data_IF_979789049016
#
_entry.id   IF_979789049016
#
_cell.length_a   1.000
_cell.length_b   1.000
_cell.length_c   1.000
_cell.angle_alpha   90.00
_cell.angle_beta   90.00
_cell.angle_gamma   90.00
#
_symmetry.space_group_name_H-M   'P 1'
#
loop_
_entity.id
_entity.type
_entity.pdbx_description
1 polymer ?
#
# COMPACT_ATOMS: atom_id res chain seq x y z
N UNK A 1 11.12 -11.89 14.75
CA UNK A 1 10.20 -11.74 15.60
C UNK A 1 8.84 -12.19 15.43
N UNK A 2 8.44 -12.83 16.60
CA UNK A 2 7.14 -13.81 16.34
C UNK A 2 6.18 -12.44 16.51
N UNK A 3 4.80 -12.27 15.87
CA UNK A 3 4.01 -11.92 15.23
C UNK A 3 2.22 -12.56 15.82
N UNK A 4 1.41 -12.11 15.98
CA UNK A 4 -0.11 -12.61 16.21
C UNK A 4 -1.43 -11.29 15.96
N UNK A 5 -1.55 -10.93 15.15
CA UNK A 5 -2.86 -10.14 15.16
C UNK A 5 -3.63 -10.60 15.49
N UNK A 6 -4.26 -10.37 16.68
CA UNK A 6 -6.02 -11.26 17.05
C UNK A 6 -6.53 -9.76 16.32
N UNK A 7 -7.65 -10.65 16.11
CA UNK A 7 -9.19 -9.87 15.30
C UNK A 7 -9.60 -8.59 15.46
N UNK A 8 -9.34 -7.52 14.59
CA UNK A 8 -9.80 -5.90 14.66
C UNK A 8 -11.30 -6.27 14.40
N UNK A 9 -11.97 -5.77 15.39
CA UNK A 9 -13.14 -5.57 15.31
C UNK A 9 -13.80 -4.27 14.66
N UNK A 10 -13.46 -3.24 14.61
CA UNK A 10 -13.55 -1.77 14.13
C UNK A 10 -12.90 -1.10 13.26
N UNK A 11 -10.96 -1.29 13.53
CA UNK A 11 -10.26 -0.19 12.96
C UNK A 11 -8.75 -0.81 12.78
N UNK A 12 -7.93 -0.07 11.37
CA UNK A 12 -7.16 -0.44 11.28
C UNK A 12 -5.77 -0.58 12.21
N UNK A 13 -5.44 -1.49 12.44
CA UNK A 13 -4.25 -1.89 13.77
C UNK A 13 -3.14 -1.59 13.31
N UNK A 14 -1.81 -0.43 13.83
CA UNK A 14 -0.44 -0.62 13.79
C UNK A 14 -0.15 -1.29 14.80
N UNK A 15 0.96 -2.40 14.29
CA UNK A 15 1.54 -3.49 15.38
C UNK A 15 2.57 -2.52 15.19
N UNK A 16 3.40 -1.98 16.33
CA UNK A 16 5.12 -1.81 16.83
C UNK A 16 5.73 -2.67 17.27
N UNK A 17 7.06 -3.39 16.19
CA UNK A 17 7.76 -4.05 16.68
C UNK A 17 9.19 -3.01 16.55
N UNK A 18 9.85 -2.70 18.09
CA UNK A 18 10.78 -2.33 18.25
C UNK A 18 10.82 -0.62 18.09
N UNK A 19 10.69 0.28 19.47
CA UNK A 19 11.06 1.26 19.28
C UNK A 19 10.08 2.55 18.72
N UNK A 20 8.54 2.45 18.37
CA UNK A 20 7.61 3.41 17.84
C UNK A 20 7.61 2.87 16.31
N UNK A 21 8.09 2.30 15.59
CA UNK A 21 7.92 2.05 14.09
C UNK A 21 6.80 0.91 14.06
N UNK A 22 5.73 1.40 13.17
CA UNK A 22 4.84 0.37 13.16
C UNK A 22 5.50 -0.39 11.49
N UNK A 23 5.66 -1.72 11.80
CA UNK A 23 6.12 -2.45 10.57
C UNK A 23 5.12 -3.38 10.00
N UNK A 24 3.75 -3.56 11.12
CA UNK A 24 2.61 -4.01 10.17
C UNK A 24 1.80 -3.21 10.66
N UNK A 25 1.02 -2.73 9.10
CA UNK A 25 -0.33 -1.92 9.18
C UNK A 25 -1.70 -3.00 8.59
N UNK A 26 -2.83 -3.24 9.64
CA UNK A 26 -3.49 -4.40 9.02
C UNK A 26 -4.98 -3.23 8.85
N UNK A 27 -5.95 -3.65 7.72
CA UNK A 27 -6.73 -2.86 7.47
C UNK A 27 -8.39 -3.78 8.49
N UNK A 28 -9.41 -3.17 8.73
CA UNK A 28 -10.28 -3.42 9.59
C UNK A 28 -10.60 -5.16 9.06
N UNK A 29 -10.98 -5.71 10.40
CA UNK A 29 -11.28 -6.94 9.96
C UNK A 29 -10.20 -8.14 9.63
N UNK A 30 -9.52 -7.89 9.08
CA UNK A 30 -8.05 -8.62 8.77
C UNK A 30 -7.46 -9.00 10.28
N UNK A 31 -6.72 -10.55 10.19
CA UNK A 31 -6.41 -11.02 11.28
C UNK A 31 -5.05 -12.03 10.77
N UNK A 32 -4.27 -11.90 11.53
CA UNK A 32 -2.87 -13.10 11.56
C UNK A 32 -3.00 -14.16 12.74
N UNK A 33 -3.32 -15.41 12.60
CA UNK A 33 -3.32 -16.08 13.84
C UNK A 33 -1.94 -16.24 14.67
N UNK A 34 -0.66 -16.45 13.79
CA UNK A 34 0.67 -16.40 14.35
C UNK A 34 1.38 -16.04 12.45
N UNK A 35 2.15 -15.60 13.25
CA UNK A 35 3.25 -15.22 11.85
C UNK A 35 4.69 -14.89 12.49
N UNK A 36 5.58 -14.61 12.12
CA UNK A 36 7.01 -14.50 12.26
C UNK A 36 7.52 -13.33 11.35
N UNK A 37 7.95 -12.56 11.89
CA UNK A 37 8.50 -11.26 10.68
C UNK A 37 10.22 -10.85 10.80
N UNK A 38 10.80 -11.72 9.89
CA UNK A 38 12.27 -11.52 9.60
C UNK A 38 13.06 -9.96 8.69
N UNK A 39 13.73 -9.19 9.66
CA UNK A 39 13.42 -8.38 8.59
C UNK A 39 15.07 -7.33 8.89
N UNK A 40 15.55 -7.26 7.62
CA UNK A 40 17.45 -6.56 7.70
C UNK A 40 17.36 -5.43 7.83
N UNK A 41 15.83 -4.50 8.04
CA UNK A 41 16.10 -2.94 8.54
C UNK A 41 15.02 -2.79 9.32
N UNK A 42 15.04 -1.31 9.75
CA UNK A 42 13.85 -0.73 10.24
C UNK A 42 12.93 -0.15 9.26
N UNK A 43 13.15 0.10 8.08
CA UNK A 43 12.44 0.69 7.09
C UNK A 43 11.68 -0.46 6.80
N UNK A 44 11.66 -1.44 6.78
CA UNK A 44 10.58 -2.46 6.05
C UNK A 44 9.13 -2.64 6.95
N UNK A 45 8.13 -3.00 6.22
CA UNK A 45 6.70 -2.89 6.25
C UNK A 45 6.22 -3.77 5.68
N UNK A 46 5.23 -4.24 6.20
CA UNK A 46 3.63 -4.81 5.60
C UNK A 46 2.37 -4.23 5.89
N UNK A 47 1.60 -4.39 4.73
CA UNK A 47 0.64 -3.88 4.35
C UNK A 47 -0.43 -4.72 3.92
N UNK A 48 -1.24 -4.68 4.92
CA UNK A 48 -2.62 -5.40 4.61
C UNK A 48 -4.22 -4.95 4.44
N UNK A 49 -4.66 -4.87 3.42
CA UNK A 49 -5.95 -5.01 3.44
C UNK A 49 -7.00 -4.96 4.56
N UNK A 50 -7.99 -4.89 3.97
CA UNK A 50 -9.21 -5.32 4.90
C UNK A 50 -9.70 -6.47 5.09
N UNK A 51 -10.54 -7.42 5.64
CA UNK A 51 -10.91 -8.74 5.56
C UNK A 51 -10.01 -9.53 5.17
N UNK A 52 -8.90 -9.64 5.70
CA UNK A 52 -7.43 -10.46 4.87
C UNK A 52 -7.64 -11.59 6.09
N UNK A 53 -7.73 -13.02 6.38
CA UNK A 53 -7.52 -13.94 6.87
C UNK A 53 -6.10 -14.68 6.54
N UNK A 54 -5.47 -14.54 7.72
CA UNK A 54 -4.11 -15.33 7.82
C UNK A 54 -4.02 -16.05 8.44
N UNK A 55 -3.58 -17.07 8.43
CA UNK A 55 -3.30 -18.65 9.24
C UNK A 55 -2.26 -18.73 10.65
N UNK A 56 -1.65 -19.74 10.73
CA UNK A 56 -0.90 -20.04 11.59
C UNK A 56 0.33 -19.93 11.10
N UNK A 57 1.74 -19.89 11.57
CA UNK A 57 3.34 -19.85 11.09
C UNK A 57 3.18 -18.65 9.58
N UNK A 58 2.70 -17.89 9.77
CA UNK A 58 3.15 -17.39 8.46
C UNK A 58 4.99 -16.40 8.49
N UNK A 59 5.43 -16.70 7.50
CA UNK A 59 6.81 -16.23 7.57
C UNK A 59 6.72 -14.93 6.66
N UNK A 60 6.96 -13.64 7.16
CA UNK A 60 7.46 -12.88 6.06
C UNK A 60 9.13 -12.32 6.42
N UNK A 61 9.47 -12.41 4.67
CA UNK A 61 11.18 -12.41 4.95
C UNK A 61 11.19 -10.72 4.17
N UNK A 62 11.67 -10.12 4.63
CA UNK A 62 12.02 -8.53 4.39
C UNK A 62 13.37 -8.18 4.28
N UNK A 63 13.91 -7.95 3.03
CA UNK A 63 15.25 -7.14 3.32
C UNK A 63 16.55 -7.67 3.56
N UNK A 64 16.05 -9.67 3.76
CA UNK A 64 17.29 -10.17 4.32
C UNK A 64 18.13 -10.85 3.05
N UNK A 65 18.89 -10.68 2.00
CA UNK A 65 19.39 -11.05 1.25
C UNK A 65 20.74 -10.64 1.21
N UNK A 66 21.64 -11.73 0.72
CA UNK A 66 23.06 -11.53 0.85
C UNK A 66 23.26 -11.12 -1.12
N UNK A 67 24.74 -10.56 -1.24
CA UNK A 67 24.94 -10.00 -2.65
C UNK A 67 25.35 -11.59 -2.89
N UNK A 68 24.92 -12.86 -3.85
CA UNK A 68 25.26 -13.44 -4.59
C UNK A 68 26.09 -13.39 -5.89
N UNK A 69 26.03 -11.83 -6.14
CA UNK A 69 26.99 -11.97 -7.47
C UNK A 69 28.04 -11.42 -7.04
N UNK A 70 28.49 -10.90 -5.61
CA UNK A 70 29.97 -10.84 -5.55
C UNK A 70 30.29 -12.40 -5.25
N UNK A 71 31.95 -11.88 -5.06
CA UNK A 71 32.61 -13.15 -5.11
C UNK A 71 32.69 -14.02 -4.04
N UNK A 72 31.68 -13.33 -3.11
CA UNK A 72 31.38 -14.35 -1.65
C UNK A 72 29.82 -13.47 -1.32
N UNK A 73 29.28 -14.47 -0.87
CA UNK A 73 28.13 -14.12 -0.25
C UNK A 73 27.98 -14.17 0.99
N UNK A 74 29.00 -14.29 1.85
CA UNK A 74 29.41 -14.02 2.73
C UNK A 74 29.49 -12.49 3.54
N UNK A 75 28.89 -11.98 4.45
CA UNK A 75 29.35 -10.41 4.96
C UNK A 75 30.59 -10.14 5.56
N UNK A 76 31.92 -10.17 4.84
CA UNK A 76 33.19 -9.95 4.99
C UNK A 76 33.31 -8.48 6.01
N UNK A 77 32.36 -7.60 6.12
CA UNK A 77 32.92 -6.78 6.75
C UNK A 77 32.27 -7.16 8.56
N UNK A 78 31.76 -8.47 8.81
CA UNK A 78 31.55 -8.76 10.02
C UNK A 78 32.96 -9.27 11.03
N UNK A 79 34.08 -8.80 9.85
CA UNK A 79 35.94 -9.46 10.38
C UNK A 79 36.05 -8.38 10.84
N UNK A 80 35.69 -7.04 10.24
CA UNK A 80 35.88 -5.87 10.11
C UNK A 80 35.79 -5.16 11.71
N UNK A 81 34.99 -5.85 12.21
CA UNK A 81 34.09 -5.28 13.15
C UNK A 81 32.85 -4.35 12.66
N UNK A 82 33.18 -3.83 11.44
CA UNK A 82 32.12 -3.04 10.69
C UNK A 82 30.52 -4.00 10.82
N UNK A 83 29.87 -3.15 11.75
CA UNK A 83 28.62 -3.57 10.83
C UNK A 83 28.25 -3.39 9.71
N UNK A 84 27.29 -4.57 9.17
CA UNK A 84 26.68 -4.01 7.50
C UNK A 84 26.11 -2.92 7.43
N UNK A 85 26.07 -1.80 6.80
CA UNK A 85 25.21 -0.85 7.16
C UNK A 85 24.29 -1.45 6.18
N UNK A 86 22.60 -1.17 6.79
CA UNK A 86 21.67 -1.48 6.29
C UNK A 86 22.08 -1.17 4.90
N UNK A 87 22.26 -0.49 3.97
CA UNK A 87 22.36 -0.64 2.97
C UNK A 87 23.56 -1.83 1.79
N UNK A 88 24.17 -2.82 2.87
CA UNK A 88 24.83 -3.67 2.13
C UNK A 88 24.19 -4.78 2.27
N UNK A 89 23.06 -4.77 2.84
CA UNK A 89 22.24 -5.48 3.12
C UNK A 89 21.34 -6.21 1.94
N UNK A 90 20.96 -4.79 1.19
CA UNK A 90 20.48 -4.98 -0.12
C UNK A 90 20.98 -4.22 -1.17
N UNK A 91 22.05 -4.67 -2.05
CA UNK A 91 23.34 -4.17 -2.70
C UNK A 91 22.30 -3.63 -3.85
N UNK A 92 23.02 -2.39 -4.42
CA UNK A 92 21.85 -1.59 -5.49
C UNK A 92 21.67 -1.79 -6.79
N UNK A 93 22.15 -3.58 -6.93
CA UNK A 93 21.00 -4.40 -7.79
C UNK A 93 20.11 -4.62 -7.42
N UNK A 94 19.20 -5.52 -6.45
CA UNK A 94 18.43 -5.63 -5.55
C UNK A 94 17.18 -4.16 -5.90
N UNK A 95 15.94 -4.81 -6.05
CA UNK A 95 14.60 -3.72 -6.38
C UNK A 95 14.39 -3.09 -4.94
N UNK A 96 14.83 -2.12 -4.42
CA UNK A 96 14.52 -1.42 -3.48
C UNK A 96 13.14 -1.72 -2.86
N UNK A 97 12.39 -2.59 -3.39
CA UNK A 97 10.63 -2.80 -2.87
C UNK A 97 10.61 -4.48 -2.04
N UNK A 98 12.09 -4.83 -1.77
CA UNK A 98 12.15 -5.89 -0.79
C UNK A 98 12.05 -6.06 0.70
N UNK A 99 11.80 -4.57 0.56
CA UNK A 99 11.32 -3.99 2.34
C UNK A 99 9.86 -3.95 2.59
N UNK A 100 9.16 -4.21 1.70
CA UNK A 100 7.35 -4.39 2.03
C UNK A 100 7.13 -5.22 1.15
N UNK A 101 6.31 -5.86 1.90
CA UNK A 101 4.98 -6.50 1.25
C UNK A 101 3.30 -6.29 1.24
N UNK A 102 3.07 -6.38 0.31
CA UNK A 102 1.58 -5.46 0.08
C UNK A 102 0.66 -6.46 -0.18
N UNK A 103 -0.55 -6.57 1.00
CA UNK A 103 -1.43 -7.37 0.75
C UNK A 103 -3.04 -6.98 0.96
N UNK A 104 -3.26 -7.36 0.01
CA UNK A 104 -4.59 -6.53 -0.47
C UNK A 104 -5.90 -7.24 0.01
N UNK A 105 -7.11 -6.26 0.11
CA UNK A 105 -8.31 -7.30 0.95
C UNK A 105 -8.83 -8.73 0.17
N UNK A 106 -9.92 -9.24 1.04
CA UNK A 106 -10.18 -10.59 0.89
C UNK A 106 -9.49 -11.56 0.70
N UNK A 107 -8.00 -11.35 0.90
CA UNK A 107 -7.13 -12.57 0.74
C UNK A 107 -6.69 -14.19 2.11
N UNK A 108 -6.92 -14.55 1.45
CA UNK A 108 -6.70 -16.38 2.44
C UNK A 108 -5.63 -16.27 2.69
N UNK A 109 -4.13 -16.83 3.61
CA UNK A 109 -3.15 -17.28 4.20
C UNK A 109 -3.20 -18.32 4.32
N UNK A 110 -2.78 -19.41 3.54
CA UNK A 110 -2.68 -20.64 4.31
C UNK A 110 -2.03 -20.57 5.70
N UNK A 111 -1.82 -21.77 6.35
CA UNK A 111 -0.82 -21.98 7.17
C UNK A 111 0.53 -22.34 6.55
N UNK A 112 2.12 -21.97 7.10
CA UNK A 112 2.83 -22.15 6.77
C UNK A 112 3.76 -21.97 5.81
N UNK A 113 2.42 -20.29 5.13
CA UNK A 113 2.97 -19.77 3.62
C UNK A 113 4.19 -18.68 4.38
N UNK A 114 5.05 -18.80 3.44
CA UNK A 114 6.44 -17.94 3.39
C UNK A 114 6.18 -16.98 2.29
N UNK A 115 6.00 -15.84 2.87
CA UNK A 115 6.08 -14.32 2.13
C UNK A 115 7.10 -13.69 1.58
N UNK A 116 7.68 -13.73 0.59
CA UNK A 116 8.89 -12.83 0.47
C UNK A 116 9.08 -11.48 0.10
N UNK A 117 9.85 -10.69 0.37
CA UNK A 117 9.99 -9.18 0.69
C UNK A 117 9.62 -8.37 -1.12
N UNK A 118 8.61 -7.50 -1.60
CA UNK A 118 8.59 -6.82 -2.41
C UNK A 118 7.66 -7.63 -2.81
N UNK A 119 6.41 -8.40 -3.12
CA UNK A 119 5.47 -9.17 -3.16
C UNK A 119 4.51 -8.62 -2.83
N UNK A 120 3.49 -8.56 -3.94
CA UNK A 120 2.44 -7.87 -3.96
C UNK A 120 1.21 -8.91 -4.23
N UNK A 121 0.28 -8.94 -3.09
CA UNK A 121 -0.77 -10.19 -3.58
C UNK A 121 -2.03 -9.15 -3.15
N UNK A 122 -2.34 -9.14 -4.61
CA UNK A 122 -4.18 -8.78 -5.11
C UNK A 122 -5.27 -9.25 -4.21
N UNK A 123 -6.10 -8.34 -4.30
CA UNK A 123 -7.20 -8.69 -3.54
C UNK A 123 -8.24 -9.93 -4.30
N UNK A 124 -8.84 -10.63 -2.63
CA UNK A 124 -9.05 -11.92 -3.24
C UNK A 124 -8.43 -12.90 -3.69
N UNK A 125 -7.20 -13.24 -3.60
CA UNK A 125 -6.24 -14.25 -3.61
C UNK A 125 -6.31 -15.19 -2.50
N UNK A 126 -5.74 -16.14 -2.90
CA UNK A 126 -5.65 -17.38 -2.05
C UNK A 126 -4.19 -18.19 -2.29
N UNK A 127 -3.48 -17.76 -0.80
CA UNK A 127 -2.43 -18.53 -0.71
C UNK A 127 -2.44 -20.21 -0.12
N UNK A 128 -2.03 -21.28 -0.86
CA UNK A 128 -2.24 -22.29 -0.14
C UNK A 128 -0.81 -22.27 0.53
N UNK A 129 -1.50 -23.52 1.85
CA UNK A 129 -0.71 -23.95 2.72
C UNK A 129 1.15 -24.12 2.70
N UNK A 130 1.95 -23.93 3.38
CA UNK A 130 2.91 -24.05 2.92
C UNK A 130 3.76 -23.43 1.47
N UNK A 131 2.99 -22.71 0.71
CA UNK A 131 3.12 -21.69 -0.29
C UNK A 131 4.23 -21.10 -0.09
N UNK A 132 5.60 -21.01 -1.09
CA UNK A 132 6.56 -19.98 -1.28
C UNK A 132 6.33 -18.66 -2.04
N UNK A 133 5.76 -17.96 -1.64
CA UNK A 133 5.43 -16.64 -2.44
C UNK A 133 6.67 -15.85 -2.74
N UNK A 134 7.02 -15.51 -3.70
CA UNK A 134 8.45 -14.99 -4.20
C UNK A 134 7.75 -14.11 -5.23
N UNK A 135 6.49 -13.73 -6.05
CA UNK A 135 6.33 -12.96 -7.30
C UNK A 135 4.98 -12.36 -6.86
N UNK A 136 4.78 -11.94 -7.35
CA UNK A 136 3.29 -10.80 -7.47
C UNK A 136 2.44 -11.79 -7.48
N UNK A 137 1.17 -12.10 -6.87
CA UNK A 137 -0.09 -12.73 -6.92
C UNK A 137 -1.54 -12.25 -7.50
N UNK A 138 -1.94 -12.29 -9.22
CA UNK A 138 -3.01 -11.48 -9.47
C UNK A 138 -4.15 -11.51 -8.52
N UNK A 139 -4.83 -10.55 -8.63
CA UNK A 139 -5.99 -10.56 -7.20
C UNK A 139 -7.11 -12.17 -8.66
N UNK A 140 -7.72 -12.41 -7.01
CA UNK A 140 -8.61 -13.87 -7.09
C UNK A 140 -7.51 -14.94 -7.06
N UNK A 141 -6.20 -15.00 -7.76
CA UNK A 141 -5.91 -16.05 -8.47
C UNK A 141 -5.38 -17.39 -6.67
N UNK A 142 -5.91 -18.21 -7.40
CA UNK A 142 -5.33 -19.48 -6.10
C UNK A 142 -3.73 -20.03 -6.75
N UNK A 143 -3.05 -19.90 -5.85
CA UNK A 143 -1.67 -20.13 -5.73
C UNK A 143 -0.78 -20.68 -4.44
N UNK A 144 -0.43 -21.86 -4.98
CA UNK A 144 0.34 -23.59 -4.16
C UNK A 144 1.44 -23.23 -4.72
N UNK A 145 2.36 -24.13 -3.44
CA UNK A 145 3.70 -24.31 -3.70
C UNK A 145 4.87 -24.04 -3.14
N UNK A 146 6.21 -24.49 -3.70
CA UNK A 146 7.36 -23.54 -3.65
C UNK A 146 8.11 -23.92 -4.74
N UNK A 147 8.71 -23.21 -5.43
CA UNK A 147 7.68 -21.81 -5.58
C UNK A 147 6.42 -21.83 -5.79
N UNK A 148 5.81 -20.77 -5.20
CA UNK A 148 4.06 -20.60 -5.44
C UNK A 148 3.68 -20.52 -7.08
N UNK A 149 2.90 -21.08 -7.75
CA UNK A 149 2.10 -21.15 -8.93
C UNK A 149 0.56 -20.83 -9.13
N UNK A 150 0.52 -20.34 -10.08
CA UNK A 150 -1.23 -20.33 -10.30
C UNK A 150 -1.79 -21.18 -10.26
N UNK A 151 -2.53 -21.97 -9.82
CA UNK A 151 -3.08 -23.36 -10.27
C UNK A 151 -4.54 -22.58 -10.58
N UNK A 152 -5.34 -22.17 -10.36
CA UNK A 152 -6.68 -21.23 -10.91
C UNK A 152 -6.82 -20.32 -10.04
N UNK A 153 -7.59 -19.23 -10.84
CA UNK A 153 -8.29 -18.58 -10.75
C UNK A 153 -10.07 -18.66 -9.66
N UNK A 154 -10.31 -17.79 -8.91
CA UNK A 154 -11.54 -18.48 -8.16
C UNK A 154 -12.70 -17.58 -8.87
N UNK A 155 -12.79 -17.29 -10.35
CA UNK A 155 -13.90 -16.57 -10.84
C UNK A 155 -13.41 -16.34 -12.31
N UNK A 156 -13.92 -16.07 -12.87
CA UNK A 156 -13.35 -15.90 -14.39
C UNK A 156 -13.22 -14.13 -14.52
N UNK A 157 -12.76 -14.33 -15.51
CA UNK A 157 -12.08 -12.24 -15.95
C UNK A 157 -12.79 -11.62 -15.65
N UNK A 158 -14.51 -11.48 -16.19
CA UNK A 158 -15.40 -10.75 -16.16
C UNK A 158 -15.86 -10.73 -14.29
N UNK A 159 -15.85 -11.19 -13.96
CA UNK A 159 -16.71 -12.08 -12.19
C UNK A 159 -15.23 -10.97 -11.38
N UNK A 160 -14.42 -11.25 -11.76
CA UNK A 160 -13.15 -11.12 -11.02
C UNK A 160 -13.15 -9.00 -11.33
N UNK A 161 -13.28 -8.68 -12.62
CA UNK A 161 -13.23 -7.51 -13.23
C UNK A 161 -14.36 -6.56 -12.19
N UNK A 162 -15.43 -7.19 -11.93
CA UNK A 162 -17.05 -6.83 -11.82
C UNK A 162 -16.14 -6.59 -9.98
N UNK A 163 -16.27 -7.65 -9.54
CA UNK A 163 -15.71 -7.41 -7.75
C UNK A 163 -14.67 -6.55 -7.80
N UNK A 164 -13.91 -6.08 -8.45
CA UNK A 164 -12.67 -5.06 -8.13
C UNK A 164 -13.50 -3.68 -8.60
N UNK A 165 -14.44 -3.57 -9.37
CA UNK A 165 -15.00 -2.46 -9.10
C UNK A 165 -15.84 -2.16 -8.22
N UNK A 166 -16.60 -3.38 -7.38
CA UNK A 166 -17.96 -3.53 -6.53
C UNK A 166 -16.73 -3.10 -5.10
N UNK A 167 -16.07 -3.68 -4.81
CA UNK A 167 -15.07 -3.58 -3.40
C UNK A 167 -16.16 -3.87 -2.48
N UNK A 168 -16.32 -4.65 -2.33
CA UNK A 168 -17.41 -4.62 -1.18
C UNK A 168 -17.10 -4.19 0.50
N UNK A 169 -15.26 -4.82 0.53
CA UNK A 169 -14.77 -4.28 1.57
C UNK A 169 -14.22 -3.35 1.92
N UNK A 170 -14.58 -2.11 1.46
CA UNK A 170 -14.71 -0.68 1.50
C UNK A 170 -16.46 -0.36 2.12
N UNK A 171 -17.40 -0.97 2.21
CA UNK A 171 -18.58 -1.14 2.99
C UNK A 171 -18.51 -0.80 4.23
N UNK A 172 -19.49 0.14 4.63
CA UNK A 172 -19.68 -0.35 6.22
C UNK A 172 -20.62 -1.40 6.56
N UNK A 173 -20.02 -1.67 7.56
CA UNK A 173 -20.42 -2.82 8.25
C UNK A 173 -21.83 -3.17 8.01
N UNK A 174 -22.57 -2.45 8.70
CA UNK A 174 -23.75 -2.65 8.58
C UNK A 174 -25.14 -2.90 6.91
N UNK A 175 -23.82 -2.51 6.36
CA UNK A 175 -24.18 -2.28 4.74
C UNK A 175 -24.10 -3.77 4.37
N UNK A 176 -22.47 -4.29 4.91
CA UNK A 176 -22.30 -6.25 4.43
C UNK A 176 -23.14 -6.59 5.09
N UNK A 177 -23.33 -6.54 6.79
CA UNK A 177 -24.71 -7.26 7.19
C UNK A 177 -25.71 -7.19 6.66
N UNK A 178 -26.37 -6.22 6.09
CA UNK A 178 -27.69 -6.57 5.47
C UNK A 178 -27.42 -7.74 3.84
N UNK A 179 -26.48 -7.59 3.25
CA UNK A 179 -25.95 -8.45 2.02
C UNK A 179 -25.61 -9.64 2.11
N UNK A 180 -25.53 -10.50 3.32
CA UNK A 180 -24.93 -11.34 3.83
C UNK A 180 -25.45 -12.85 3.05
N UNK A 181 -26.73 -12.96 2.60
CA UNK A 181 -27.03 -14.14 1.75
C UNK A 181 -26.82 -14.10 0.68
N UNK A 182 -26.90 -12.64 0.04
CA UNK A 182 -25.83 -12.34 -1.63
C UNK A 182 -24.87 -12.81 -1.62
N UNK A 183 -23.53 -12.83 -0.23
CA UNK A 183 -22.59 -12.74 -0.52
C UNK A 183 -22.24 -14.35 -0.92
N UNK A 184 -23.11 -14.91 0.50
CA UNK A 184 -22.66 -16.85 0.39
C UNK A 184 -23.43 -17.92 -0.61
N UNK A 185 -24.68 -17.04 -1.30
CA UNK A 185 -25.58 -17.91 -1.60
C UNK A 185 -25.45 -17.22 -3.44
N UNK A 186 -25.99 -16.61 -3.84
CA UNK A 186 -26.04 -15.56 -5.20
C UNK A 186 -24.87 -14.73 -5.58
N UNK A 187 -23.73 -14.97 -6.38
CA UNK A 187 -23.02 -13.73 -6.65
C UNK A 187 -23.38 -13.47 -7.88
N UNK A 188 -24.26 -14.37 -8.90
CA UNK A 188 -24.43 -13.27 -10.26
C UNK A 188 -25.73 -12.62 -9.43
N UNK A 189 -26.33 -12.60 -8.44
CA UNK A 189 -27.21 -11.55 -8.32
C UNK A 189 -26.94 -10.40 -7.58
N UNK A 190 -25.94 -10.79 -6.73
CA UNK A 190 -25.21 -9.50 -5.83
C UNK A 190 -24.17 -8.75 -7.16
N UNK A 191 -23.31 -9.51 -8.15
CA UNK A 191 -22.92 -8.73 -9.18
C UNK A 191 -24.13 -7.80 -9.89
N UNK A 192 -25.07 -8.31 -10.29
CA UNK A 192 -26.33 -7.35 -11.67
C UNK A 192 -26.60 -6.47 -10.27
N UNK A 193 -26.38 -6.62 -9.27
CA UNK A 193 -27.10 -5.43 -8.18
C UNK A 193 -26.12 -4.50 -7.52
N UNK A 194 -24.37 -4.55 -7.47
CA UNK A 194 -23.65 -3.56 -7.06
C UNK A 194 -22.52 -3.63 -8.17
N UNK A 195 -22.39 -3.75 -9.42
CA UNK A 195 -21.68 -4.07 -10.46
C UNK A 195 -22.13 -2.93 -11.35
N UNK A 196 -21.61 -1.33 -10.86
CA UNK A 196 -21.95 -0.25 -11.45
C UNK A 196 -20.87 0.06 -11.99
N UNK A 197 -20.80 0.10 -13.54
CA UNK A 197 -19.57 0.25 -14.63
C UNK A 197 -19.22 1.75 -14.53
N UNK A 198 -18.39 2.74 -13.84
CA UNK A 198 -17.91 3.34 -13.65
C UNK A 198 -17.98 4.43 -15.28
N UNK A 199 -19.44 4.95 -15.21
CA UNK A 199 -19.23 6.45 -16.20
C UNK A 199 -17.89 7.00 -16.28
N UNK A 200 -17.23 6.40 -17.37
CA UNK A 200 -16.17 7.56 -17.54
C UNK A 200 -16.25 8.52 -17.67
N UNK A 201 -17.46 9.08 -17.95
CA UNK A 201 -18.04 10.77 -17.78
C UNK A 201 -18.31 10.97 -15.77
N UNK A 202 -18.14 10.77 -15.17
CA UNK A 202 -18.02 11.25 -13.75
C UNK A 202 -17.18 12.10 -13.76
N UNK A 203 -17.16 13.35 -13.97
CA UNK A 203 -16.45 14.40 -13.85
C UNK A 203 -15.49 14.57 -12.57
N UNK A 204 -14.57 13.61 -12.00
CA UNK A 204 -13.31 13.75 -10.80
C UNK A 204 -12.99 15.15 -11.55
N UNK A 205 -13.40 15.77 -10.92
CA UNK A 205 -12.82 17.29 -10.64
C UNK A 205 -11.17 17.33 -10.48
N UNK A 206 -11.17 16.26 -9.15
CA UNK A 206 -9.52 15.78 -8.60
C UNK A 206 -8.99 15.33 -9.91
N UNK A 207 -9.05 14.36 -11.11
CA UNK A 207 -8.64 13.73 -11.81
C UNK A 207 -8.38 14.66 -12.93
N UNK A 208 -9.60 15.70 -13.15
CA UNK A 208 -9.22 16.68 -14.08
C UNK A 208 -8.24 17.69 -13.73
N UNK A 209 -8.23 18.51 -12.36
CA UNK A 209 -6.87 19.26 -12.11
C UNK A 209 -5.61 18.08 -12.30
N UNK A 210 -5.65 17.04 -12.05
CA UNK A 210 -4.13 16.34 -11.85
C UNK A 210 -4.23 16.52 -13.46
N UNK A 211 -4.61 16.07 -14.68
CA UNK A 211 -4.51 16.24 -16.08
C UNK A 211 -4.26 17.06 -16.43
N UNK A 212 -4.54 18.38 -15.83
CA UNK A 212 -4.08 20.30 -16.45
C UNK A 212 -2.90 19.53 -16.29
N UNK A 213 -2.36 19.80 -14.94
CA UNK A 213 -0.93 20.18 -14.41
C UNK A 213 -0.21 18.92 -15.72
N UNK A 214 -0.51 17.69 -15.34
CA UNK A 214 0.53 16.76 -16.15
C UNK A 214 0.59 17.20 -17.38
N UNK A 215 -0.42 18.05 -18.37
CA UNK A 215 -0.55 18.67 -20.03
C UNK A 215 0.59 19.87 -19.67
N UNK A 216 0.90 20.42 -18.68
CA UNK A 216 1.75 21.35 -18.52
C UNK A 216 3.18 20.96 -18.32
N UNK A 217 2.99 19.42 -17.71
CA UNK A 217 4.37 19.03 -17.65
C UNK A 217 4.88 18.38 -16.43
N UNK A 218 3.89 18.37 -15.53
CA UNK A 218 4.09 18.41 -14.05
C UNK A 218 4.41 16.75 -13.79
N UNK A 219 5.25 16.29 -13.21
CA UNK A 219 5.48 14.93 -12.74
C UNK A 219 4.43 14.94 -11.34
N UNK A 220 3.48 13.79 -11.21
CA UNK A 220 2.46 14.18 -9.94
C UNK A 220 2.57 13.12 -8.89
N UNK A 221 2.54 13.01 -7.86
CA UNK A 221 2.87 12.17 -6.48
C UNK A 221 1.71 12.70 -5.59
N UNK A 222 0.97 11.51 -5.89
CA UNK A 222 -0.47 11.47 -4.94
C UNK A 222 -0.32 11.02 -3.69
N UNK A 223 -1.06 11.31 -2.68
CA UNK A 223 -0.65 11.02 -1.16
C UNK A 223 -2.03 11.43 -0.03
N UNK A 224 -2.25 10.29 0.72
CA UNK A 224 -3.35 10.45 1.19
C UNK A 224 -2.84 10.15 2.74
N UNK A 225 -2.93 11.77 3.44
CA UNK A 225 -2.23 11.54 4.89
C UNK A 225 -3.11 11.00 5.70
N UNK A 226 -2.99 10.55 6.87
CA UNK A 226 -3.02 10.02 7.88
C UNK A 226 -3.24 10.90 9.03
N UNK A 227 -4.13 11.96 9.48
CA UNK A 227 -4.15 13.12 9.90
C UNK A 227 -4.69 12.92 11.70
N UNK A 228 -4.98 11.43 11.73
CA UNK A 228 -5.39 11.09 13.29
C UNK A 228 -4.13 10.73 14.37
N UNK A 229 -3.26 10.32 13.56
CA UNK A 229 -1.94 10.01 14.29
C UNK A 229 -1.39 11.24 15.30
N UNK A 230 -0.94 10.86 16.43
CA UNK A 230 -0.79 12.05 17.25
C UNK A 230 0.86 12.32 16.54
N UNK A 231 0.87 13.85 16.96
CA UNK A 231 2.08 14.43 16.45
C UNK A 231 3.37 13.73 16.12
N UNK A 232 3.81 13.36 17.16
CA UNK A 232 5.32 12.04 17.51
C UNK A 232 5.02 11.01 16.77
N UNK A 233 3.73 10.34 16.29
CA UNK A 233 3.98 9.72 15.32
C UNK A 233 3.32 9.76 13.45
N UNK A 234 3.28 11.00 13.53
CA UNK A 234 2.67 11.92 12.10
C UNK A 234 4.01 11.61 11.26
N UNK A 235 3.48 10.90 9.97
CA UNK A 235 4.32 10.24 9.21
C UNK A 235 4.00 11.70 7.68
N UNK A 236 2.76 12.04 8.18
CA UNK A 236 2.97 13.54 6.75
C UNK A 236 3.48 14.51 6.51
N UNK A 237 4.15 14.99 8.13
CA UNK A 237 4.44 15.90 8.15
C UNK A 237 6.35 15.67 7.29
N UNK A 238 7.02 14.37 7.40
CA UNK A 238 7.86 13.89 6.94
C UNK A 238 7.96 14.57 5.38
N UNK A 239 6.37 13.50 5.08
CA UNK A 239 6.56 13.35 3.15
C UNK A 239 6.20 15.00 2.63
N UNK A 240 5.95 15.88 3.33
CA UNK A 240 5.42 17.30 3.03
C UNK A 240 7.42 18.00 2.95
N UNK A 241 8.15 17.84 4.63
CA UNK A 241 9.12 18.32 4.17
C UNK A 241 9.63 17.77 3.59
N UNK A 242 10.12 16.61 3.40
CA UNK A 242 11.00 15.82 1.97
C UNK A 242 10.78 16.53 0.64
N UNK A 243 9.24 16.23 0.23
CA UNK A 243 9.15 17.18 -1.20
C UNK A 243 9.25 18.62 -1.19
N UNK A 244 9.34 19.05 -0.04
CA UNK A 244 10.07 20.44 0.28
C UNK A 244 11.54 20.78 -0.06
N UNK A 245 12.17 19.60 0.44
CA UNK A 245 13.43 19.78 0.81
C UNK A 245 14.32 19.59 -0.59
N UNK A 246 13.77 18.58 -1.35
CA UNK A 246 13.83 18.03 -2.69
C UNK A 246 13.36 18.85 -3.56
N UNK A 247 12.41 19.21 -3.97
CA UNK A 247 12.09 20.12 -5.51
C UNK A 247 11.95 21.80 -4.85
N UNK A 248 11.91 22.21 -6.30
CA UNK A 248 11.32 23.52 -6.03
C UNK A 248 10.62 23.73 -7.37
N UNK A 249 10.14 25.16 -7.16
CA UNK A 249 9.16 25.47 -8.33
C UNK A 249 9.40 25.09 -10.09
N UNK A 250 11.32 25.18 -10.36
CA UNK A 250 10.89 24.85 -11.79
C UNK A 250 11.59 23.54 -11.65
N UNK A 251 11.52 22.37 -10.94
CA UNK A 251 11.69 20.90 -11.19
C UNK A 251 10.16 20.26 -11.23
N UNK A 252 9.02 20.86 -11.59
CA UNK A 252 7.69 20.36 -12.16
C UNK A 252 7.49 19.09 -11.33
N UNK A 253 7.83 19.08 -9.85
CA UNK A 253 6.98 18.18 -9.26
C UNK A 253 6.28 18.44 -8.35
N UNK A 254 5.31 17.91 -8.42
CA UNK A 254 3.70 18.13 -7.51
C UNK A 254 3.59 16.90 -6.56
N UNK A 255 3.38 17.23 -5.59
CA UNK A 255 2.41 16.61 -4.67
C UNK A 255 1.28 16.95 -4.19
N UNK A 256 0.11 16.06 -4.46
CA UNK A 256 -1.52 16.15 -4.46
C UNK A 256 -1.49 15.36 -3.11
N UNK A 257 -2.15 16.39 -2.21
CA UNK A 257 -2.65 15.48 -1.12
C UNK A 257 -3.97 15.64 -0.99
N UNK A 258 -4.39 14.36 -0.90
CA UNK A 258 -6.05 14.55 -1.07
C UNK A 258 -6.51 13.91 0.45
N UNK A 259 -7.75 14.81 0.41
CA UNK A 259 -8.35 14.46 2.00
C UNK A 259 -9.89 14.45 1.76
N UNK A 260 -10.69 13.56 2.72
CA UNK A 260 -11.97 13.84 2.34
C UNK A 260 -12.61 15.50 3.24
N UNK A 261 -13.69 15.50 2.89
CA UNK A 261 -14.22 16.73 3.53
C UNK A 261 -14.52 16.92 4.67
N UNK A 262 -14.82 15.65 5.69
CA UNK A 262 -14.92 15.03 6.66
C UNK A 262 -13.43 15.28 7.60
N UNK A 263 -12.28 14.88 7.42
CA UNK A 263 -11.04 14.74 7.52
C UNK A 263 -10.57 16.32 7.33
N UNK A 264 -11.24 17.04 6.16
CA UNK A 264 -10.57 18.45 6.52
C UNK A 264 -10.91 19.62 7.42
N UNK A 265 -12.35 19.18 7.58
CA UNK A 265 -12.52 20.19 9.06
C UNK A 265 -12.24 19.22 10.06
N UNK A 266 -12.44 18.51 10.42
CA UNK A 266 -12.04 17.44 11.66
C UNK A 266 -10.26 18.25 11.76
N UNK A 267 -9.63 18.10 11.22
CA UNK A 267 -7.96 18.60 10.97
C UNK A 267 -7.68 19.84 10.44
N UNK A 268 -8.24 20.84 10.43
CA UNK A 268 -8.19 22.15 10.23
C UNK A 268 -6.85 22.60 10.50
N UNK A 269 -6.63 22.60 11.88
CA UNK A 269 -5.05 22.92 12.55
C UNK A 269 -3.69 22.18 11.57
N UNK A 270 -4.20 21.32 10.78
CA UNK A 270 -3.08 20.31 10.25
C UNK A 270 -2.79 21.24 8.82
N UNK A 271 -4.16 21.46 8.26
CA UNK A 271 -3.71 21.95 7.09
C UNK A 271 -3.69 23.47 7.04
N UNK A 272 -3.76 24.12 8.39
CA UNK A 272 -3.21 25.55 8.18
C UNK A 272 -1.53 25.03 8.36
N UNK A 273 -1.20 23.96 8.99
CA UNK A 273 0.30 23.92 9.78
C UNK A 273 1.09 23.80 7.96
N UNK A 274 0.06 22.84 7.09
CA UNK A 274 0.79 22.27 5.70
C UNK A 274 1.15 23.81 4.83
N UNK A 275 -0.17 24.30 5.29
CA UNK A 275 -0.06 26.08 4.27
C UNK A 275 0.93 26.55 4.93
N UNK A 276 1.31 26.68 5.80
CA UNK A 276 2.46 27.69 6.63
C UNK A 276 3.85 26.91 5.97
N UNK A 277 4.31 25.83 5.60
CA UNK A 277 4.96 25.04 5.80
C UNK A 277 5.45 25.88 4.08
N UNK A 278 4.89 25.53 3.38
CA UNK A 278 4.46 25.91 1.59
C UNK A 278 4.82 27.42 1.85
N UNK A 279 4.11 28.03 2.38
CA UNK A 279 4.43 29.66 2.54
C UNK A 279 5.74 29.98 2.97
N UNK A 280 6.48 29.44 4.05
CA UNK A 280 7.43 29.58 4.26
C UNK A 280 8.66 29.76 2.99
N UNK A 281 8.45 28.61 2.09
CA UNK A 281 9.39 28.64 1.04
C UNK A 281 9.47 29.60 0.50
N UNK A 282 8.13 31.00 0.53
CA UNK A 282 7.88 31.34 -0.55
C UNK A 282 8.09 31.17 -1.86
N UNK A 283 8.64 31.86 -2.80
CA UNK A 283 8.22 31.37 -4.44
C UNK A 283 9.48 30.26 -4.98
N UNK A 284 10.02 30.00 -4.28
CA UNK A 284 10.43 28.74 -4.83
C UNK A 284 9.62 27.29 -4.29
N UNK A 285 8.50 26.88 -4.05
CA UNK A 285 8.16 26.73 -3.55
C UNK A 285 7.80 25.37 -4.61
N UNK A 286 7.54 24.08 -4.20
CA UNK A 286 7.38 23.14 -5.67
C UNK A 286 5.81 23.41 -5.22
N UNK A 287 5.02 22.31 -6.38
CA UNK A 287 3.23 22.47 -6.23
C UNK A 287 3.25 21.62 -5.40
N UNK A 288 2.39 22.02 -3.88
CA UNK A 288 1.41 21.36 -3.33
C UNK A 288 -0.14 21.74 -3.55
N UNK A 289 -0.66 20.36 -4.46
CA UNK A 289 -2.17 20.83 -4.48
C UNK A 289 -2.65 20.17 -3.27
N UNK A 290 -3.52 20.56 -2.08
CA UNK A 290 -4.59 19.97 -1.57
C UNK A 290 -5.99 19.28 -2.04
N UNK A 291 -6.80 18.36 -2.35
CA UNK A 291 -7.95 18.00 -2.88
C UNK A 291 -8.46 17.53 -1.84
N UNK A 292 -9.59 18.33 -2.01
CA UNK A 292 -10.70 18.00 -0.85
C UNK A 292 -11.91 17.47 -1.20
N UNK A 293 -12.05 16.05 -1.64
CA UNK A 293 -13.36 15.82 -2.15
C UNK A 293 -14.20 14.57 -0.93
N UNK A 294 -15.05 14.60 -2.01
CA UNK A 294 -16.07 12.96 -0.95
C UNK A 294 -15.16 11.50 -1.24
N UNK A 295 -14.01 11.08 -1.58
CA UNK A 295 -14.14 10.18 -2.32
C UNK A 295 -12.34 10.00 -2.19
N UNK A 296 -11.36 10.36 -1.28
CA UNK A 296 -10.05 10.08 -1.56
C UNK A 296 -9.54 9.69 -2.48
N UNK A 297 -10.05 8.23 -2.42
CA UNK A 297 -9.75 7.07 -2.98
C UNK A 297 -9.78 7.05 -4.83
N UNK A 298 -9.98 8.00 -5.20
CA UNK A 298 -10.19 8.02 -6.65
C UNK A 298 -9.43 7.35 -7.88
N UNK A 299 -10.08 6.51 -8.00
CA UNK A 299 -9.52 5.75 -8.72
C UNK A 299 -9.01 6.61 -10.49
N UNK A 300 -10.22 7.24 -11.08
CA UNK A 300 -9.74 8.17 -11.63
C UNK A 300 -8.46 9.36 -11.68
N UNK A 301 -8.58 9.92 -10.72
CA UNK A 301 -7.45 10.94 -9.59
C UNK A 301 -6.55 10.35 -9.66
N UNK A 302 -5.45 8.34 -9.38
CA UNK A 302 -5.13 7.66 -9.11
C UNK A 302 -4.30 8.13 -10.55
N UNK A 303 -5.24 7.50 -11.14
CA UNK A 303 -4.70 6.84 -13.05
C UNK A 303 -4.20 8.07 -13.38
N UNK A 304 -4.96 9.29 -13.14
CA UNK A 304 -4.33 10.60 -13.56
C UNK A 304 -2.46 10.85 -12.80
N UNK A 305 -2.41 10.34 -11.54
CA UNK A 305 -1.27 10.23 -11.48
C UNK A 305 -0.28 9.60 -11.82
N UNK A 306 1.57 9.88 -11.63
CA UNK A 306 2.45 9.41 -11.83
C UNK A 306 2.83 7.97 -11.16
N UNK A 307 2.41 8.24 -9.48
CA UNK A 307 2.31 7.66 -8.77
C UNK A 307 1.84 7.69 -7.23
N UNK A 308 1.94 6.64 -6.27
CA UNK A 308 0.88 6.68 -5.06
C UNK A 308 2.15 7.17 -4.40
N UNK A 309 2.07 7.86 -2.81
CA UNK A 309 3.38 7.72 -1.90
C UNK A 309 2.56 6.61 -0.98
N UNK A 310 3.03 5.61 -0.83
CA UNK A 310 2.66 4.82 0.62
C UNK A 310 3.75 5.24 1.49
N UNK A 311 2.63 5.15 3.01
CA UNK A 311 3.30 5.24 4.35
C UNK A 311 3.32 3.81 5.03
N UNK A 312 3.70 3.71 6.34
CA UNK A 312 3.44 3.30 7.27
C UNK A 312 2.24 3.03 7.99
N UNK A 313 1.03 4.09 7.68
CA UNK A 313 0.32 4.14 8.31
C UNK A 313 -1.06 3.44 7.81
N UNK A 314 -1.90 3.43 8.44
CA UNK A 314 -3.46 3.04 8.46
C UNK A 314 -3.82 2.87 6.91
N UNK A 315 -3.93 3.70 7.19
CA UNK A 315 -4.90 4.45 5.40
C UNK A 315 -3.80 3.96 4.47
N UNK A 316 -2.32 4.09 4.41
CA UNK A 316 -1.42 3.61 3.47
C UNK A 316 -1.43 2.23 2.88
N UNK A 317 -2.32 1.19 3.76
CA UNK A 317 -2.68 0.33 3.02
C UNK A 317 -3.57 -0.03 2.39
N UNK A 318 -5.29 0.85 2.72
CA UNK A 318 -5.97 0.85 1.98
C UNK A 318 -5.65 1.73 0.60
N UNK A 319 -5.12 2.61 0.56
CA UNK A 319 -4.90 3.46 -0.30
C UNK A 319 -3.71 2.75 -1.71
N UNK A 320 -2.78 2.05 -0.88
CA UNK A 320 -1.98 1.38 -1.77
C UNK A 320 -2.70 0.77 -2.88
N UNK A 321 -3.67 -0.20 -2.00
CA UNK A 321 -4.97 -1.59 -3.03
C UNK A 321 -5.39 -0.57 -3.82
N UNK A 322 -5.88 0.56 -3.77
CA UNK A 322 -6.22 1.56 -5.16
C UNK A 322 -5.38 1.88 -5.75
N UNK A 323 -4.04 2.23 -5.53
CA UNK A 323 -3.05 2.51 -6.41
C UNK A 323 -2.43 1.70 -7.55
N UNK A 324 -2.53 0.56 -6.61
CA UNK A 324 -2.02 -0.94 -7.08
C UNK A 324 -3.33 -1.24 -8.27
N UNK A 325 -4.56 -1.05 -7.83
CA UNK A 325 -5.51 -1.23 -8.96
C UNK A 325 -5.78 -0.47 -10.50
N UNK A 326 -5.22 0.91 -9.97
CA UNK A 326 -5.19 1.88 -10.78
C UNK A 326 -3.87 2.01 -11.89
N UNK A 327 -2.97 0.65 -11.57
CA UNK A 327 -1.47 0.30 -12.16
C UNK A 327 -0.58 1.66 -11.74
N UNK A 328 -0.97 2.44 -10.97
CA UNK A 328 0.61 3.67 -10.99
C UNK A 328 1.42 2.93 -9.84
N UNK A 329 2.38 3.46 -10.28
CA UNK A 329 3.34 3.45 -9.13
C UNK A 329 3.20 3.71 -7.99
N UNK A 330 3.74 2.62 -6.98
CA UNK A 330 3.93 3.00 -5.74
C UNK A 330 5.39 3.23 -5.12
N UNK A 331 5.19 4.32 -4.44
CA UNK A 331 6.46 4.21 -3.48
C UNK A 331 5.91 4.90 -2.15
N UNK A 332 7.50 4.35 -0.98
CA UNK A 332 7.45 4.22 0.06
C UNK A 332 8.25 5.74 0.38
N UNK A 333 7.13 6.37 0.88
CA UNK A 333 7.41 8.30 1.07
C UNK A 333 8.00 8.89 2.42
N UNK A 334 8.37 7.65 3.14
CA UNK A 334 9.23 7.69 4.81
C UNK A 334 10.32 7.95 4.80
N UNK A 335 11.25 6.97 3.70
CA UNK A 335 12.80 6.43 4.05
C UNK A 335 13.09 7.28 2.76
N UNK A 336 14.25 7.86 2.65
CA UNK A 336 15.05 8.42 1.44
C UNK A 336 15.59 7.21 0.32
N UNK A 337 14.91 5.84 0.47
CA UNK A 337 14.69 5.13 -0.10
C UNK A 337 13.32 4.46 -0.82
N UNK A 338 13.39 5.64 -1.94
CA UNK A 338 12.13 5.26 -3.22
C UNK A 338 12.05 4.06 -3.24
N UNK A 339 11.26 2.70 -2.62
CA UNK A 339 10.44 1.19 -3.24
C UNK A 339 9.58 2.03 -4.40
N UNK A 340 10.33 1.63 -5.50
CA UNK A 340 9.31 1.47 -6.42
C UNK A 340 8.76 -0.01 -6.33
N UNK A 341 7.56 0.31 -6.93
CA UNK A 341 7.12 -1.08 -7.49
C UNK A 341 7.02 -1.38 -8.80
N UNK A 342 8.02 -1.93 -9.55
CA UNK A 342 7.78 -2.24 -11.25
C UNK A 342 6.32 -2.11 -11.55
N UNK A 343 6.38 -1.44 -12.55
CA UNK A 343 4.35 -1.93 -13.25
C UNK A 343 4.55 -3.09 -13.52
N UNK A 344 3.86 -3.67 -13.35
CA UNK A 344 3.18 -5.20 -13.25
C UNK A 344 3.80 -5.32 -15.01
N UNK A 345 4.51 -6.18 -15.75
CA UNK A 345 4.76 -6.69 -16.68
C UNK A 345 2.86 -7.53 -16.62
N UNK A 346 2.66 -7.07 -17.69
CA UNK A 346 1.33 -7.66 -18.65
C UNK A 346 1.74 -8.98 -19.13
N UNK A 347 1.17 -9.99 -18.11
CA UNK A 347 1.25 -11.38 -18.78
C UNK A 347 0.48 -11.54 -19.97
#
# INVERSE_FOLDING_TARGET
>A
MDVSILKSINFPQKYMLDGNVPIVTVGEMSYLVSGMVESGSSDCSILVGRYTSMAHRIVFLLGMNHDHNALTSYPLQIITGERPSPDCVDPPAYPANRHQILIGSDVWIGADAVLMGGVHIGSGAVIGAGAVVAKDVPPYAVVVGNPARIVRYRFDAETVAALLRIKWWNWRQDEISAHIPQFIHDLPAFIAAFDHPIEEDSMDEGAAAIRRLRAEGYHISYFIPDLEMPEEFSVWTHVINDHLSMYSAVDKKALVIALSAAVAEQYRPCLIEITRRISARGQDAPLILMQVTEQPFSIPALQASDCYITTRESIAAVAAEFASDAQIAIRYGLDRSTIQFSPRETI
#
